data_IF_095731207058
#
_entry.id   IF_095731207058
#
_cell.length_a   1.000
_cell.length_b   1.000
_cell.length_c   1.000
_cell.angle_alpha   90.00
_cell.angle_beta   90.00
_cell.angle_gamma   90.00
#
_symmetry.space_group_name_H-M   'P 1'
#
loop_
_entity.id
_entity.type
_entity.pdbx_description
1 polymer ?
#
# COMPACT_ATOMS: atom_id res chain seq x y z
N UNK A 1 -16.37 -2.43 -4.85
CA UNK A 1 -15.16 -2.96 -4.60
C UNK A 1 -15.68 -3.18 -2.75
N UNK A 2 -15.52 -1.47 -2.13
CA UNK A 2 -15.91 -1.46 -0.54
C UNK A 2 -17.03 -2.37 -0.39
N UNK A 3 -18.50 -2.27 -0.43
CA UNK A 3 -19.44 -2.90 -0.26
C UNK A 3 -19.47 -4.24 -0.69
N UNK A 4 -18.83 -5.19 -1.40
CA UNK A 4 -18.53 -6.21 -1.88
C UNK A 4 -17.69 -6.86 -0.42
N UNK A 5 -16.87 -6.25 0.09
CA UNK A 5 -15.81 -6.41 0.81
C UNK A 5 -16.42 -7.23 2.12
N UNK A 6 -17.03 -5.63 2.53
CA UNK A 6 -18.09 -5.54 3.53
C UNK A 6 -19.41 -7.10 3.79
N UNK A 7 -19.81 -6.93 2.42
CA UNK A 7 -21.00 -7.84 2.36
C UNK A 7 -20.20 -9.39 2.70
N UNK A 8 -18.86 -9.59 2.30
CA UNK A 8 -18.10 -10.48 2.49
C UNK A 8 -17.78 -11.05 3.95
N UNK A 9 -17.95 -9.81 4.78
CA UNK A 9 -17.65 -9.89 6.17
C UNK A 9 -15.88 -9.91 6.27
N UNK A 10 -15.39 -9.07 5.61
CA UNK A 10 -14.20 -8.55 5.62
C UNK A 10 -14.36 -7.77 6.75
N UNK A 11 -13.01 -7.41 7.65
CA UNK A 11 -13.08 -6.64 8.68
C UNK A 11 -11.79 -5.29 8.12
N UNK A 12 -11.55 -5.31 6.78
CA UNK A 12 -10.68 -4.63 6.31
C UNK A 12 -10.34 -4.47 5.08
N UNK A 13 -10.18 -3.37 4.03
CA UNK A 13 -10.30 -3.59 2.76
C UNK A 13 -8.73 -2.73 2.70
N UNK A 14 -7.65 -3.44 1.85
CA UNK A 14 -6.59 -2.69 0.93
C UNK A 14 -6.12 -2.19 -0.37
N UNK A 15 -6.17 -1.01 -0.79
CA UNK A 15 -5.77 -0.69 -2.04
C UNK A 15 -4.52 -0.66 -2.43
N UNK A 16 -4.04 -0.35 -3.63
CA UNK A 16 -3.11 0.04 -4.02
C UNK A 16 -3.35 1.62 -4.16
N UNK A 17 -2.03 1.68 -4.47
CA UNK A 17 -1.91 3.72 -5.23
C UNK A 17 -0.55 3.58 -5.44
N UNK A 18 0.17 4.43 -6.51
CA UNK A 18 1.07 5.37 -7.02
C UNK A 18 0.74 6.44 -7.36
N UNK A 19 1.46 7.40 -6.93
CA UNK A 19 1.44 8.91 -7.45
C UNK A 19 1.63 9.16 -9.06
N UNK A 20 2.64 8.52 -9.44
CA UNK A 20 3.35 8.66 -10.47
C UNK A 20 3.74 7.56 -10.95
N UNK A 21 2.97 7.15 -12.80
CA UNK A 21 3.35 6.02 -13.44
C UNK A 21 4.39 6.00 -13.93
N UNK A 22 5.37 7.42 -14.14
CA UNK A 22 6.59 7.09 -14.35
C UNK A 22 7.63 6.84 -13.38
N UNK A 23 7.62 7.23 -12.41
CA UNK A 23 8.09 6.50 -11.13
C UNK A 23 8.09 5.09 -11.12
N UNK A 24 6.83 5.03 -11.15
CA UNK A 24 6.52 3.13 -11.05
C UNK A 24 6.60 2.50 -12.22
N UNK A 25 6.96 3.04 -12.99
CA UNK A 25 7.71 2.51 -14.40
C UNK A 25 9.46 1.93 -13.82
N UNK A 26 9.86 2.93 -13.63
CA UNK A 26 11.40 3.20 -13.13
C UNK A 26 11.72 2.48 -11.94
N UNK A 27 10.61 2.29 -10.99
CA UNK A 27 10.87 1.40 -9.99
C UNK A 27 10.97 -0.41 -10.11
N UNK A 28 9.40 -0.30 -11.25
CA UNK A 28 9.55 -1.57 -11.62
C UNK A 28 10.59 -2.06 -12.67
N UNK A 29 11.08 -0.76 -13.56
CA UNK A 29 11.79 -1.38 -14.60
C UNK A 29 11.21 -1.63 -15.98
N UNK A 30 9.94 -1.30 -16.04
CA UNK A 30 8.99 -1.31 -17.19
C UNK A 30 7.65 -1.04 -16.66
N UNK A 31 6.82 -1.13 -18.06
CA UNK A 31 5.24 -0.87 -17.66
C UNK A 31 4.55 0.25 -17.93
N UNK A 32 5.45 1.21 -18.15
CA UNK A 32 4.66 2.57 -17.71
C UNK A 32 3.09 2.85 -18.47
N UNK A 33 2.64 1.99 -19.56
CA UNK A 33 1.61 2.27 -20.33
C UNK A 33 0.72 1.96 -19.70
N UNK A 34 1.00 0.62 -18.79
CA UNK A 34 0.06 -0.46 -17.61
C UNK A 34 -0.22 0.45 -16.61
N UNK A 35 1.04 1.12 -16.27
CA UNK A 35 0.80 1.96 -14.69
C UNK A 35 0.04 3.30 -15.21
N UNK A 36 0.31 3.58 -16.54
CA UNK A 36 -0.51 4.98 -16.17
C UNK A 36 -1.86 4.57 -16.84
N UNK A 37 -2.53 3.62 -17.64
CA UNK A 37 -3.60 3.22 -17.90
C UNK A 37 -4.79 2.53 -15.92
N UNK A 38 -3.91 2.34 -15.20
CA UNK A 38 -4.13 1.74 -14.03
C UNK A 38 -3.83 3.04 -12.88
N UNK A 39 -3.90 4.09 -13.35
CA UNK A 39 -3.43 5.35 -12.41
C UNK A 39 -4.62 5.77 -11.71
N UNK A 40 -4.91 5.70 -10.16
CA UNK A 40 -5.81 6.08 -9.77
C UNK A 40 -5.87 7.47 -9.02
N UNK A 41 -6.24 8.23 -8.86
CA UNK A 41 -6.72 9.59 -8.22
C UNK A 41 -6.68 9.33 -7.31
N UNK A 42 -5.97 10.47 -6.13
CA UNK A 42 -5.77 10.29 -5.01
C UNK A 42 -7.16 10.32 -4.16
N UNK A 43 -8.01 10.72 -4.83
CA UNK A 43 -9.69 11.73 -4.24
C UNK A 43 -10.49 10.19 -4.61
N UNK A 44 -10.28 9.40 -4.91
CA UNK A 44 -10.37 7.85 -5.35
C UNK A 44 -10.15 7.22 -4.54
N UNK A 45 -8.96 7.10 -3.46
CA UNK A 45 -8.60 6.44 -2.25
C UNK A 45 -9.31 7.35 -0.99
N UNK A 46 -9.04 8.98 -1.35
CA UNK A 46 -10.05 8.93 -0.03
C UNK A 46 -11.14 8.67 0.05
N UNK A 47 -12.28 8.72 -1.08
CA UNK A 47 -13.91 8.14 -0.98
C UNK A 47 -14.00 6.42 -1.32
N UNK A 48 -13.14 5.77 -1.34
CA UNK A 48 -12.83 4.80 -0.74
C UNK A 48 -12.84 4.47 0.62
N UNK A 49 -11.66 4.69 0.83
CA UNK A 49 -11.57 5.24 2.65
C UNK A 49 -12.61 5.83 3.25
N UNK A 50 -13.24 6.68 2.92
CA UNK A 50 -14.47 7.09 3.60
C UNK A 50 -16.08 5.97 3.62
N UNK A 51 -15.95 5.59 2.69
CA UNK A 51 -16.81 4.43 2.25
C UNK A 51 -16.85 3.06 3.33
N UNK A 52 -15.20 2.62 3.89
CA UNK A 52 -14.74 1.76 4.04
C UNK A 52 -15.23 1.82 5.86
N UNK A 53 -14.33 3.09 6.00
CA UNK A 53 -15.04 3.27 7.23
C UNK A 53 -16.47 3.96 7.80
N UNK A 54 -17.25 3.93 6.90
CA UNK A 54 -19.10 3.89 7.48
C UNK A 54 -19.13 2.98 7.23
N UNK A 55 -18.84 1.92 6.98
CA UNK A 55 -19.29 0.48 6.37
C UNK A 55 -18.58 -0.19 7.87
N UNK A 56 -17.52 0.58 8.66
CA UNK A 56 -16.77 -0.17 9.79
C UNK A 56 -15.50 -1.21 9.92
N UNK A 57 -14.91 -1.02 8.40
CA UNK A 57 -13.75 -1.83 7.62
C UNK A 57 -12.78 -0.78 8.19
N UNK A 58 -11.63 -1.21 8.38
CA UNK A 58 -10.13 -1.02 8.20
C UNK A 58 -9.90 -0.67 7.16
N UNK A 59 -9.16 0.91 6.56
CA UNK A 59 -8.73 1.20 5.36
C UNK A 59 -7.38 0.93 5.39
N UNK A 60 -6.85 0.17 4.24
CA UNK A 60 -5.56 0.03 4.60
C UNK A 60 -4.92 0.28 3.43
N UNK A 61 -3.39 1.22 2.67
CA UNK A 61 -3.07 1.29 1.43
C UNK A 61 -1.64 0.36 1.49
N UNK A 62 -1.47 -0.23 0.02
CA UNK A 62 0.43 -0.49 -0.27
C UNK A 62 0.89 0.57 -1.10
N UNK A 63 1.91 0.95 -1.00
CA UNK A 63 2.84 2.08 -1.98
C UNK A 63 3.93 1.44 -2.50
N UNK A 64 4.57 1.69 -3.29
CA UNK A 64 6.01 1.05 -3.51
C UNK A 64 6.81 2.11 -3.91
N UNK A 65 6.88 2.96 -3.46
CA UNK A 65 8.27 3.78 -3.51
C UNK A 65 8.23 4.83 -2.31
N UNK A 66 9.31 5.19 -1.56
CA UNK A 66 9.45 5.80 -0.68
C UNK A 66 9.16 7.15 -0.40
N UNK A 67 8.40 8.09 -1.69
CA UNK A 67 7.96 9.54 -1.81
C UNK A 67 6.45 9.62 -1.48
N UNK A 68 5.83 8.34 -1.66
CA UNK A 68 4.03 7.70 -2.16
C UNK A 68 4.40 7.60 -0.24
N UNK A 69 4.58 7.44 0.42
CA UNK A 69 4.59 6.68 1.96
C UNK A 69 3.74 8.27 2.78
N UNK A 70 4.73 9.41 2.36
CA UNK A 70 3.61 10.59 3.00
C UNK A 70 2.38 11.08 2.98
N UNK A 71 2.06 10.44 1.81
CA UNK A 71 0.75 10.94 0.92
C UNK A 71 -0.25 9.77 1.66
N UNK A 72 -0.13 9.11 1.61
CA UNK A 72 -1.16 7.66 2.21
C UNK A 72 -0.97 7.88 3.68
N UNK A 73 -0.61 8.37 4.62
CA UNK A 73 -0.38 8.54 6.13
C UNK A 73 -1.43 8.58 7.09
N UNK A 74 -2.06 9.97 6.13
CA UNK A 74 -3.08 10.76 7.12
C UNK A 74 -4.43 9.70 6.78
N UNK A 75 -4.29 8.50 6.00
CA UNK A 75 -5.49 8.07 4.88
C UNK A 75 -5.42 6.35 5.79
N UNK A 76 -4.20 6.10 6.33
CA UNK A 76 -3.94 4.59 6.99
C UNK A 76 -4.04 4.47 8.81
N UNK A 77 -4.79 3.44 9.26
CA UNK A 77 -3.73 3.31 10.61
C UNK A 77 -3.10 2.48 10.76
N UNK A 78 -2.66 1.76 9.96
CA UNK A 78 -1.64 0.78 9.36
C UNK A 78 -1.20 0.57 7.93
N UNK A 79 -0.04 0.52 7.77
CA UNK A 79 0.51 0.54 6.36
C UNK A 79 0.45 -1.29 5.74
N UNK A 80 0.37 -1.35 4.88
CA UNK A 80 0.49 -2.54 4.08
C UNK A 80 2.00 -2.80 2.99
N UNK A 81 3.05 -3.40 3.63
CA UNK A 81 4.43 -3.23 2.13
C UNK A 81 3.58 -4.82 1.57
N UNK A 82 3.98 -4.58 0.18
CA UNK A 82 4.21 -5.60 -0.56
C UNK A 82 5.51 -7.14 -0.68
N UNK A 83 5.27 -8.35 -1.11
CA UNK A 83 6.71 -9.23 -0.84
C UNK A 83 7.52 -8.38 -1.77
N UNK A 84 7.17 -7.94 -2.54
CA UNK A 84 8.85 -7.51 -3.56
C UNK A 84 8.96 -6.25 -3.04
N UNK A 85 8.29 -5.46 -2.36
CA UNK A 85 9.41 -4.39 -1.44
C UNK A 85 9.81 -4.56 -0.01
N UNK A 86 9.24 -5.59 0.76
CA UNK A 86 9.66 -5.84 1.62
C UNK A 86 11.23 -6.55 1.66
N UNK A 87 11.74 -7.13 0.35
CA UNK A 87 12.71 -7.51 0.95
C UNK A 87 13.87 -6.08 1.03
N UNK A 88 13.71 -4.86 0.73
CA UNK A 88 14.30 -3.54 1.15
C UNK A 88 13.97 -3.21 2.25
N UNK A 89 15.16 -3.29 3.41
CA UNK A 89 15.18 -2.88 4.90
C UNK A 89 14.85 -1.40 4.72
N UNK A 90 15.40 -0.89 4.31
CA UNK A 90 15.21 0.57 4.58
C UNK A 90 13.65 1.16 3.75
N UNK A 91 13.02 0.41 2.88
CA UNK A 91 11.73 1.04 2.35
C UNK A 91 10.38 0.26 3.47
N UNK A 92 10.96 -0.47 4.17
CA UNK A 92 10.44 -1.22 5.64
C UNK A 92 10.94 0.12 6.74
N UNK A 93 12.07 0.27 7.15
CA UNK A 93 12.38 1.19 8.10
C UNK A 93 11.61 2.53 7.66
N UNK A 94 11.34 3.03 6.49
CA UNK A 94 10.76 4.36 5.67
C UNK A 94 9.51 4.74 6.45
N UNK A 95 8.34 3.20 6.05
CA UNK A 95 6.78 3.17 6.84
C UNK A 95 7.37 3.18 8.46
N UNK A 96 8.04 2.52 8.91
CA UNK A 96 8.48 2.96 10.65
C UNK A 96 8.14 4.06 11.28
N UNK A 97 9.17 4.89 10.16
CA UNK A 97 9.55 5.94 11.01
C UNK A 97 8.39 7.08 11.30
N UNK A 98 7.08 6.41 10.40
CA UNK A 98 5.61 7.06 10.84
C UNK A 98 5.25 6.78 12.38
N UNK A 99 5.52 5.84 12.89
CA UNK A 99 4.83 5.48 14.24
C UNK A 99 3.92 4.53 14.01
N UNK A 100 3.47 4.26 12.42
CA UNK A 100 2.19 3.28 12.44
C UNK A 100 2.41 1.91 12.25
N UNK A 101 1.56 0.62 12.44
CA UNK A 101 2.25 -0.01 12.62
C UNK A 101 2.30 -0.88 11.02
N UNK A 102 2.89 -1.59 10.72
CA UNK A 102 3.34 -1.91 9.24
C UNK A 102 3.05 -3.26 9.13
N UNK A 103 2.10 -3.46 8.38
CA UNK A 103 1.98 -5.13 8.10
C UNK A 103 3.33 -5.58 6.46
N UNK A 104 3.82 -6.64 6.93
CA UNK A 104 4.66 -6.85 5.78
C UNK A 104 4.50 -8.52 5.28
N UNK A 105 4.40 -8.59 3.51
CA UNK A 105 4.34 -9.90 3.10
C UNK A 105 5.85 -10.37 2.62
N UNK A 106 5.65 -11.67 3.47
CA UNK A 106 7.18 -12.11 3.30
C UNK A 106 7.33 -13.04 2.13
N UNK A 107 6.75 -13.66 0.93
CA UNK A 107 6.58 -14.38 0.23
C UNK A 107 7.93 -14.01 -0.74
N UNK A 108 8.32 -13.32 -1.14
CA UNK A 108 10.00 -12.54 -1.58
C UNK A 108 10.69 -12.86 -0.62
N UNK A 109 11.04 -12.93 0.83
CA UNK A 109 12.50 -12.58 1.65
C UNK A 109 12.90 -14.27 1.49
N UNK A 110 13.89 -14.18 1.90
CA UNK A 110 15.09 -15.39 2.25
C UNK A 110 14.78 -15.69 3.76
N UNK A 111 15.01 -16.55 4.23
CA UNK A 111 15.14 -16.65 6.03
C UNK A 111 16.27 -15.85 6.44
N UNK A 112 17.49 -14.97 6.00
CA UNK A 112 17.75 -14.32 6.80
C UNK A 112 17.52 -12.99 6.58
N UNK A 113 16.36 -12.49 5.47
CA UNK A 113 15.79 -11.52 5.73
C UNK A 113 14.95 -11.45 6.73
N UNK A 114 14.34 -12.47 7.04
CA UNK A 114 13.02 -12.33 7.88
C UNK A 114 13.99 -12.50 9.26
N UNK A 115 14.93 -13.01 9.44
CA UNK A 115 15.69 -12.67 11.19
C UNK A 115 15.97 -11.56 10.95
N UNK A 116 16.28 -10.70 10.09
CA UNK A 116 16.72 -9.17 10.64
C UNK A 116 15.51 -8.44 10.46
N UNK A 117 14.29 -8.43 10.25
CA UNK A 117 13.29 -7.32 10.24
C UNK A 117 12.75 -7.12 12.06
#
# INVERSE_FOLDING_TARGET
>A
MVHLAHAAGADAIKAQWWSSPTRMAEHRGCGFDLFDAHATPLEWLQEARGMALSLGLEFMCTVYVPEDIPVIVPLVSRFKVGSAEAVSHEFIQAHRAYGQEVIVSTGAMSDGQLIAL
#
